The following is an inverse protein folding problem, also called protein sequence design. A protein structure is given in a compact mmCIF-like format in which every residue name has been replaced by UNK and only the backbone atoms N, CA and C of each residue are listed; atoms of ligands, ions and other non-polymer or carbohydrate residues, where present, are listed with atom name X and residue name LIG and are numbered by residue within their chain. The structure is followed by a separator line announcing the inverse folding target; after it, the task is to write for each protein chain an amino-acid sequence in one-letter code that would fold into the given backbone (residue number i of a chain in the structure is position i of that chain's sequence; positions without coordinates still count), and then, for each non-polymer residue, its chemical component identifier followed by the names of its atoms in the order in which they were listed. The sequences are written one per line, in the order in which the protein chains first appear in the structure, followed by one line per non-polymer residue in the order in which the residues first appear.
data_IF_746901347781
#
_entry.id   IF_746901347781
#
_cell.length_a   1.000
_cell.length_b   1.000
_cell.length_c   1.000
_cell.angle_alpha   90.00
_cell.angle_beta   90.00
_cell.angle_gamma   90.00
#
_symmetry.space_group_name_H-M   'P 1'
#
loop_
_entity.id
_entity.type
_entity.pdbx_description
1 polymer ?
#
# COMPACT_ATOMS: atom_id res chain seq x y z
N UNK A 1 18.01 17.11 -8.96
CA UNK A 1 16.58 16.33 -8.77
C UNK A 1 16.95 15.58 -7.13
N UNK A 2 16.15 16.00 -6.44
CA UNK A 2 15.96 15.84 -5.11
C UNK A 2 15.95 13.85 -5.31
N UNK A 3 16.65 12.86 -4.74
CA UNK A 3 16.93 11.97 -4.47
C UNK A 3 15.12 10.98 -3.66
N UNK A 4 14.27 10.22 -4.11
CA UNK A 4 13.73 9.83 -3.72
C UNK A 4 13.88 9.21 -2.34
N UNK A 5 12.98 9.44 -1.90
CA UNK A 5 12.53 9.25 -0.04
C UNK A 5 13.09 7.57 -0.06
N UNK A 6 14.38 7.01 0.35
CA UNK A 6 14.60 5.05 -0.08
C UNK A 6 13.32 4.41 0.50
N UNK A 7 12.54 4.70 1.46
CA UNK A 7 11.71 4.26 2.21
C UNK A 7 10.30 4.34 1.62
N UNK A 8 9.95 4.77 0.45
CA UNK A 8 8.98 5.12 -0.18
C UNK A 8 9.22 4.50 -1.89
N UNK A 9 10.05 3.74 -1.79
CA UNK A 9 10.01 3.21 -3.24
C UNK A 9 8.96 2.21 -3.27
N UNK A 10 8.12 1.91 -4.39
CA UNK A 10 6.85 0.88 -4.64
C UNK A 10 7.69 -0.63 -4.06
N UNK A 11 8.93 -0.83 -4.02
CA UNK A 11 9.11 -2.60 -3.55
C UNK A 11 9.59 -2.58 -1.90
N UNK A 12 9.46 -1.01 -1.49
CA UNK A 12 9.48 -0.96 0.05
C UNK A 12 8.17 -1.25 0.38
N UNK A 13 7.36 -0.19 -0.09
CA UNK A 13 5.91 0.03 0.56
C UNK A 13 5.13 -1.09 0.20
N UNK A 14 5.27 -2.01 -0.69
CA UNK A 14 4.92 -3.36 -0.83
C UNK A 14 5.07 -4.28 -0.11
N UNK A 15 6.65 -4.51 0.34
CA UNK A 15 7.01 -5.04 1.83
C UNK A 15 6.40 -5.29 2.54
N UNK A 16 6.19 -3.86 3.02
CA UNK A 16 5.71 -2.99 4.26
C UNK A 16 3.87 -3.88 4.37
N UNK A 17 3.40 -3.52 2.96
CA UNK A 17 2.15 -4.16 2.81
C UNK A 17 1.83 -5.21 3.60
N UNK A 18 2.87 -6.13 2.46
CA UNK A 18 2.38 -7.60 2.70
C UNK A 18 2.95 -8.37 4.02
N UNK A 19 3.62 -7.29 4.66
CA UNK A 19 3.99 -7.86 6.73
C UNK A 19 3.02 -7.49 7.17
N UNK A 20 2.40 -6.10 6.99
CA UNK A 20 1.02 -5.71 8.04
C UNK A 20 0.11 -6.62 7.58
N UNK A 21 -0.23 -6.81 6.32
CA UNK A 21 -1.72 -7.57 6.13
C UNK A 21 -1.80 -9.11 6.35
N UNK A 22 -0.48 -9.39 6.50
CA UNK A 22 0.13 -10.83 7.20
C UNK A 22 -0.21 -10.70 8.70
N UNK A 23 0.17 -9.97 9.51
CA UNK A 23 -0.04 -9.16 10.83
C UNK A 23 -1.17 -8.99 11.90
N UNK A 24 -2.16 -8.26 10.80
CA UNK A 24 -3.22 -7.99 11.15
C UNK A 24 -4.36 -8.68 10.56
N UNK A 25 -4.12 -9.22 9.51
CA UNK A 25 -5.07 -10.11 8.63
C UNK A 25 -6.00 -9.17 8.21
N UNK A 26 -5.58 -8.17 7.51
CA UNK A 26 -6.37 -7.04 7.01
C UNK A 26 -5.54 -6.37 5.55
N UNK A 27 -6.90 -5.86 4.60
CA UNK A 27 -6.75 -5.78 3.60
C UNK A 27 -5.29 -4.19 3.53
N UNK A 28 -4.29 -3.95 2.89
CA UNK A 28 -3.12 -2.61 2.77
C UNK A 28 -3.44 -2.29 1.52
N UNK A 29 -3.53 -1.33 1.31
CA UNK A 29 -2.80 -0.40 -0.34
C UNK A 29 -2.08 0.37 -0.16
N UNK A 30 -1.40 0.89 -1.40
CA UNK A 30 0.13 1.36 -1.74
C UNK A 30 -0.79 2.29 -2.63
N UNK A 31 -1.19 3.82 -2.13
CA UNK A 31 -0.99 4.74 -2.60
C UNK A 31 -0.14 5.85 -2.84
N UNK A 32 -0.39 6.43 -4.48
CA UNK A 32 0.41 7.32 -4.58
C UNK A 32 -0.21 8.48 -4.06
N UNK A 33 0.47 9.83 -3.58
CA UNK A 33 0.44 11.18 -2.56
C UNK A 33 1.04 12.18 -3.72
N UNK A 34 0.20 13.34 -3.80
CA UNK A 34 0.80 14.56 -4.73
C UNK A 34 1.84 15.03 -3.94
N UNK A 35 2.77 14.47 -2.56
CA UNK A 35 3.74 15.14 -2.28
C UNK A 35 5.01 14.51 -2.85
N UNK A 36 5.88 15.22 -3.65
CA UNK A 36 6.78 14.78 -4.46
C UNK A 36 8.13 14.26 -3.61
N UNK A 37 8.19 14.71 -1.98
CA UNK A 37 9.34 14.19 -0.91
C UNK A 37 8.60 12.84 -0.54
N UNK A 38 7.46 12.60 -0.17
CA UNK A 38 7.06 11.60 0.02
C UNK A 38 5.81 10.53 -0.99
N UNK A 39 6.63 10.10 -2.35
CA UNK A 39 5.13 10.05 -3.28
C UNK A 39 4.42 8.35 -2.89
N UNK A 40 4.39 8.18 -2.15
CA UNK A 40 3.68 6.80 -1.60
C UNK A 40 3.83 6.49 0.38
N UNK A 41 2.51 6.27 -0.19
CA UNK A 41 1.59 5.83 1.24
C UNK A 41 1.48 4.40 1.79
N UNK A 42 1.41 3.92 2.75
CA UNK A 42 0.40 2.26 3.15
C UNK A 42 -0.45 2.58 3.90
N UNK A 43 -1.31 2.53 3.54
CA UNK A 43 -2.82 2.63 4.23
C UNK A 43 -3.46 1.58 4.64
N UNK A 44 -4.37 1.08 5.53
CA UNK A 44 -5.20 0.13 5.90
C UNK A 44 -6.43 0.20 5.18
N UNK A 45 -7.39 -1.11 4.48
CA UNK A 45 -8.21 -0.25 4.12
C UNK A 45 -9.37 0.24 4.64
N UNK A 46 -9.54 -0.01 6.18
CA UNK A 46 -10.10 1.07 7.29
C UNK A 46 -9.36 2.65 6.72
N UNK A 47 -8.01 2.66 7.00
CA UNK A 47 -7.90 4.25 6.84
C UNK A 47 -7.59 4.76 5.62
N UNK A 48 -8.09 3.91 4.05
CA UNK A 48 -8.30 4.35 2.58
C UNK A 48 -9.72 4.55 2.82
N UNK A 49 -10.65 3.86 3.45
CA UNK A 49 -12.36 4.43 3.21
C UNK A 49 -12.26 5.67 4.47
N UNK A 50 -12.00 5.90 4.76
CA UNK A 50 -11.70 7.20 6.03
C UNK A 50 -11.28 8.81 5.33
N UNK A 51 -10.60 8.44 4.17
CA UNK A 51 -9.91 9.40 3.42
C UNK A 51 -11.16 9.99 2.33
N UNK A 52 -10.80 11.42 2.07
CA UNK A 52 -11.82 11.97 1.65
C UNK A 52 -11.09 12.35 0.53
N UNK A 53 -9.98 12.69 0.18
CA UNK A 53 -8.84 12.98 -0.62
C UNK A 53 -8.21 11.84 -1.99
N UNK A 54 -8.77 10.84 -1.35
CA UNK A 54 -8.31 9.52 -2.35
C UNK A 54 -9.59 8.97 -3.36
N UNK A 55 -9.21 9.06 -4.82
CA UNK A 55 -9.64 8.58 -5.78
C UNK A 55 -8.73 7.11 -5.90
N UNK A 56 -9.82 6.10 -6.45
CA UNK A 56 -9.19 4.68 -7.35
C UNK A 56 -8.54 5.01 -7.96
N UNK A 57 -7.68 5.70 -8.95
CA UNK A 57 -6.93 5.64 -9.58
C UNK A 57 -5.68 6.14 -8.58
N UNK A 58 -5.47 6.93 -7.78
CA UNK A 58 -4.47 6.90 -6.78
C UNK A 58 -3.62 5.39 -6.18
N UNK A 59 -4.77 4.54 -6.72
CA UNK A 59 -4.64 3.03 -5.71
C UNK A 59 -3.14 2.34 -6.67
N UNK A 60 -2.03 2.30 -6.84
CA UNK A 60 -1.55 1.64 -7.03
C UNK A 60 -0.98 -0.16 -7.08
N UNK A 61 -1.47 -0.33 -5.69
CA UNK A 61 -1.62 -1.98 -5.31
C UNK A 61 -2.31 -2.15 -4.63
N UNK A 62 -3.02 -3.29 -3.92
CA UNK A 62 -3.70 -3.77 -2.83
C UNK A 62 -3.08 -5.02 -2.59
N UNK A 63 -2.60 -5.29 -1.54
CA UNK A 63 -2.39 -6.18 -1.05
C UNK A 63 -3.59 -7.28 0.14
N UNK A 64 -4.31 -7.89 -0.19
CA UNK A 64 -5.47 -8.78 0.22
C UNK A 64 -4.69 -9.89 0.70
N UNK A 65 -4.62 -10.47 2.18
CA UNK A 65 -4.22 -11.57 2.54
C UNK A 65 -4.99 -12.77 2.47
N UNK A 66 -6.12 -12.65 2.37
CA UNK A 66 -7.21 -13.77 1.58
C UNK A 66 -6.87 -14.07 0.58
N UNK A 67 -6.01 -12.80 -0.52
CA UNK A 67 -6.15 -13.63 -2.08
C UNK A 67 -4.76 -13.80 -2.46
N UNK A 68 -3.67 -14.02 -1.56
CA UNK A 68 -2.36 -14.20 -1.35
C UNK A 68 -2.24 -15.39 -0.75
N UNK A 69 -3.05 -16.34 0.23
CA UNK A 69 -3.40 -17.52 0.40
C UNK A 69 -4.07 -18.64 -0.72
N UNK A 70 -4.89 -18.21 -1.68
CA UNK A 70 -5.14 -18.60 -2.89
C UNK A 70 -3.72 -19.15 -3.66
N UNK A 71 -3.35 -18.03 -3.73
CA UNK A 71 -2.02 -18.44 -4.73
C UNK A 71 -1.17 -19.32 -4.26
N UNK A 72 -1.04 -19.55 -3.10
CA UNK A 72 0.01 -20.53 -2.40
C UNK A 72 -0.30 -22.11 -2.19
N UNK A 73 -2.23 -22.14 -2.82
CA UNK A 73 -2.22 -23.59 -2.43
C UNK A 73 -2.96 -23.98 -4.01
N UNK A 74 -2.24 -23.92 -4.53
CA UNK A 74 -2.39 -24.41 -6.09
C UNK A 74 -0.73 -25.52 -6.70
#
# INVERSE_FOLDING_TARGET
MPRPNPFQTAAHCWRFALRRAAADGDTYHVVMTDNPAAPRAVLSDRDLFASENLTPEDIEASCDPFLLGIATGG
#
